data_IF_704529515614
#
_entry.id   IF_704529515614
#
_cell.length_a   1.000
_cell.length_b   1.000
_cell.length_c   1.000
_cell.angle_alpha   90.00
_cell.angle_beta   90.00
_cell.angle_gamma   90.00
#
_symmetry.space_group_name_H-M   'P 1'
#
loop_
_entity.id
_entity.type
_entity.pdbx_description
1 polymer ?
#
# COMPACT_ATOMS: atom_id res chain seq x y z
N UNK A 1 -23.80 -32.35 -15.36
CA UNK A 1 -24.70 -31.62 -15.74
C UNK A 1 -25.45 -30.49 -13.96
N UNK A 2 -24.45 -29.43 -14.15
CA UNK A 2 -25.13 -28.44 -12.99
C UNK A 2 -26.11 -27.54 -13.34
N UNK A 3 -27.31 -27.95 -13.14
CA UNK A 3 -28.42 -26.86 -13.18
C UNK A 3 -28.09 -25.44 -13.36
N UNK A 4 -28.18 -24.72 -14.11
CA UNK A 4 -28.25 -23.26 -14.10
C UNK A 4 -29.75 -22.42 -13.40
N UNK A 5 -29.45 -22.38 -12.08
CA UNK A 5 -31.12 -21.65 -11.20
C UNK A 5 -31.21 -20.25 -12.36
N UNK A 6 -32.09 -20.03 -12.51
CA UNK A 6 -32.28 -18.94 -13.00
C UNK A 6 -32.72 -18.27 -12.14
N UNK A 7 -32.44 -17.09 -11.07
CA UNK A 7 -32.63 -16.15 -10.29
C UNK A 7 -34.01 -15.11 -10.57
N UNK A 8 -35.05 -15.99 -10.48
CA UNK A 8 -35.97 -14.33 -11.29
C UNK A 8 -36.60 -14.02 -9.80
N UNK A 9 -36.58 -12.64 -9.89
CA UNK A 9 -37.11 -11.68 -9.00
C UNK A 9 -36.12 -10.71 -8.14
N UNK A 10 -35.28 -9.86 -8.28
CA UNK A 10 -35.07 -8.33 -7.82
C UNK A 10 -33.64 -8.92 -6.87
N UNK A 11 -32.97 -9.77 -6.65
CA UNK A 11 -32.43 -9.81 -5.49
C UNK A 11 -30.59 -9.23 -6.39
N UNK A 12 -30.08 -8.12 -5.73
CA UNK A 12 -29.02 -8.01 -5.80
C UNK A 12 -28.13 -9.14 -5.45
N UNK A 13 -27.03 -9.56 -6.71
CA UNK A 13 -26.07 -10.31 -6.32
C UNK A 13 -25.54 -9.69 -5.05
N UNK A 14 -24.63 -10.51 -4.13
CA UNK A 14 -23.65 -10.30 -3.30
C UNK A 14 -22.59 -10.94 -3.48
N UNK A 15 -21.56 -10.27 -2.70
CA UNK A 15 -20.12 -10.27 -2.92
C UNK A 15 -19.65 -10.47 -1.57
N UNK A 16 -18.90 -11.19 -1.62
CA UNK A 16 -18.23 -11.50 0.06
C UNK A 16 -16.92 -11.10 -0.13
N UNK A 17 -16.31 -10.16 0.81
CA UNK A 17 -15.13 -9.49 1.20
C UNK A 17 -14.38 -10.33 1.74
N UNK A 18 -12.71 -10.03 1.97
CA UNK A 18 -12.28 -10.87 2.77
C UNK A 18 -12.23 -10.90 3.73
N UNK A 19 -13.02 -9.95 4.70
CA UNK A 19 -12.76 -9.88 6.05
C UNK A 19 -14.26 -10.88 6.45
N UNK A 20 -15.27 -11.31 5.50
CA UNK A 20 -16.42 -12.27 5.92
C UNK A 20 -17.77 -11.12 5.44
N UNK A 21 -17.12 -9.96 5.32
CA UNK A 21 -18.48 -9.15 5.43
C UNK A 21 -18.69 -9.27 3.51
N UNK A 22 -20.74 -8.97 3.46
CA UNK A 22 -21.15 -8.59 2.44
C UNK A 22 -21.46 -7.51 1.90
N UNK A 23 -21.42 -7.52 0.62
CA UNK A 23 -21.82 -5.82 0.09
C UNK A 23 -22.37 -6.04 -1.05
N UNK A 24 -23.13 -5.61 -1.72
CA UNK A 24 -23.44 -5.99 -3.11
C UNK A 24 -22.79 -5.72 -4.67
N UNK A 25 -22.90 -6.49 -5.40
CA UNK A 25 -21.77 -6.41 -6.37
C UNK A 25 -22.25 -4.94 -7.10
N UNK A 26 -21.19 -4.26 -7.40
CA UNK A 26 -20.93 -3.32 -8.04
C UNK A 26 -20.18 -2.92 -9.55
N UNK A 27 -20.60 -2.72 -10.66
CA UNK A 27 -19.76 -3.06 -11.94
C UNK A 27 -18.83 -1.43 -11.70
N UNK A 28 -19.46 -0.51 -10.97
CA UNK A 28 -18.79 0.77 -10.90
C UNK A 28 -17.47 0.97 -10.24
N UNK A 29 -17.46 -0.20 -9.13
CA UNK A 29 -16.16 -0.55 -8.17
C UNK A 29 -14.90 -1.16 -9.44
N UNK A 30 -15.19 -2.07 -10.57
CA UNK A 30 -14.30 -2.28 -11.70
C UNK A 30 -14.36 -1.38 -12.47
N UNK A 31 -15.12 -1.04 -13.29
CA UNK A 31 -14.87 0.08 -13.72
C UNK A 31 -13.90 1.61 -13.32
N UNK A 32 -14.14 1.94 -12.33
CA UNK A 32 -13.35 2.74 -11.94
C UNK A 32 -11.92 2.63 -11.59
N UNK A 33 -11.77 1.18 -10.99
CA UNK A 33 -10.64 0.59 -10.72
C UNK A 33 -9.59 1.13 -12.11
N UNK A 34 -10.26 0.25 -12.67
CA UNK A 34 -9.62 -0.27 -14.46
C UNK A 34 -9.13 0.76 -14.73
N UNK A 35 -10.27 2.25 -14.51
CA UNK A 35 -9.51 3.53 -15.39
C UNK A 35 -8.81 4.16 -14.79
N UNK A 36 -8.33 4.34 -13.11
CA UNK A 36 -7.60 4.51 -12.51
C UNK A 36 -6.03 3.86 -12.49
N UNK A 37 -6.44 2.56 -12.89
CA UNK A 37 -5.32 1.85 -13.74
C UNK A 37 -4.64 2.04 -15.04
N UNK A 38 -5.03 3.11 -15.62
CA UNK A 38 -5.36 3.59 -16.90
C UNK A 38 -6.08 2.61 -18.29
N UNK A 39 -6.63 1.86 -18.19
CA UNK A 39 -7.65 1.48 -19.08
C UNK A 39 -8.28 2.17 -19.74
N UNK A 40 -8.66 2.57 -20.57
CA UNK A 40 -9.62 3.11 -21.54
C UNK A 40 -11.41 3.21 -21.15
N UNK A 41 -12.11 4.03 -21.31
CA UNK A 41 -13.26 3.82 -20.94
C UNK A 41 -14.10 2.68 -21.34
N UNK A 42 -14.25 2.23 -22.69
CA UNK A 42 -14.52 1.01 -23.50
C UNK A 42 -13.91 -0.28 -22.90
N UNK A 43 -12.35 -0.55 -22.34
CA UNK A 43 -11.96 -1.51 -22.00
C UNK A 43 -12.41 -1.96 -20.70
N UNK A 44 -12.83 -0.70 -19.45
CA UNK A 44 -13.39 -0.59 -18.52
C UNK A 44 -14.82 -1.16 -18.49
N UNK A 45 -15.03 -0.89 -19.22
CA UNK A 45 -16.94 -0.92 -19.31
C UNK A 45 -17.01 -2.83 -19.87
N UNK A 46 -15.96 -2.68 -20.88
CA UNK A 46 -16.16 -4.50 -21.45
C UNK A 46 -15.73 -5.16 -19.71
N UNK A 47 -14.81 -4.92 -19.52
CA UNK A 47 -14.42 -5.05 -18.53
C UNK A 47 -15.60 -5.91 -17.67
N UNK A 48 -15.72 -4.79 -16.94
CA UNK A 48 -17.11 -4.65 -15.76
C UNK A 48 -18.01 -5.67 -16.65
N UNK A 49 -18.77 -5.74 -17.53
CA UNK A 49 -19.49 -6.24 -17.86
C UNK A 49 -19.44 -7.85 -18.13
N UNK A 50 -18.37 -8.14 -18.48
CA UNK A 50 -17.29 -9.56 -18.68
C UNK A 50 -17.34 -10.12 -17.30
N UNK A 51 -16.60 -9.60 -16.43
CA UNK A 51 -16.46 -9.86 -15.19
C UNK A 51 -17.94 -10.23 -14.13
N UNK A 52 -18.99 -9.33 -14.81
CA UNK A 52 -20.47 -9.44 -14.24
C UNK A 52 -21.25 -10.21 -14.50
N UNK A 53 -20.75 -11.02 -15.57
CA UNK A 53 -21.68 -11.96 -16.64
C UNK A 53 -20.97 -13.12 -15.64
N UNK A 54 -19.71 -13.64 -15.51
CA UNK A 54 -19.03 -15.00 -15.21
C UNK A 54 -19.37 -14.78 -13.45
N UNK A 55 -20.05 -13.60 -12.91
CA UNK A 55 -20.15 -13.54 -11.47
C UNK A 55 -21.46 -14.34 -11.18
N UNK A 56 -21.42 -14.56 -9.88
CA UNK A 56 -22.75 -15.84 -8.98
C UNK A 56 -22.82 -15.07 -7.91
N UNK A 57 -23.96 -15.01 -7.45
CA UNK A 57 -24.60 -14.67 -5.88
C UNK A 57 -23.35 -14.97 -4.81
N UNK A 58 -22.49 -14.63 -3.99
CA UNK A 58 -21.72 -15.33 -2.90
C UNK A 58 -20.45 -15.40 -3.68
N UNK A 59 -20.06 -14.91 -4.74
CA UNK A 59 -18.48 -14.36 -5.36
C UNK A 59 -17.85 -13.84 -4.82
N UNK A 60 -16.48 -14.35 -4.42
CA UNK A 60 -15.75 -13.69 -3.48
C UNK A 60 -14.86 -12.36 -4.65
N UNK A 61 -14.32 -11.60 -3.54
CA UNK A 61 -13.63 -10.09 -3.88
C UNK A 61 -12.52 -10.51 -4.79
N UNK A 62 -12.06 -11.79 -4.30
CA UNK A 62 -10.64 -12.55 -5.07
C UNK A 62 -10.40 -13.00 -6.29
N UNK A 63 -11.81 -13.36 -6.47
CA UNK A 63 -12.28 -14.17 -7.77
C UNK A 63 -12.79 -13.02 -8.85
N UNK A 64 -13.58 -12.03 -8.09
CA UNK A 64 -13.60 -10.91 -9.00
C UNK A 64 -12.40 -10.19 -9.63
N UNK A 65 -11.19 -10.08 -8.58
CA UNK A 65 -9.81 -9.46 -8.74
C UNK A 65 -9.51 -10.83 -10.12
N UNK A 66 -9.27 -11.59 -10.04
CA UNK A 66 -8.40 -12.68 -10.38
C UNK A 66 -9.44 -12.67 -12.15
N UNK A 67 -10.53 -12.50 -12.05
CA UNK A 67 -11.43 -12.25 -13.30
C UNK A 67 -11.01 -11.09 -14.16
N UNK A 68 -10.79 -10.08 -13.58
CA UNK A 68 -10.39 -8.84 -13.41
C UNK A 68 -9.17 -8.82 -14.47
N UNK A 69 -8.00 -8.89 -13.35
CA UNK A 69 -6.63 -9.46 -14.05
C UNK A 69 -6.13 -10.53 -15.26
N UNK A 70 -6.93 -10.98 -15.08
CA UNK A 70 -7.07 -12.57 -16.14
C UNK A 70 -7.46 -11.71 -17.71
N UNK A 71 -8.25 -10.84 -17.92
CA UNK A 71 -8.98 -9.75 -19.13
C UNK A 71 -7.83 -8.88 -19.29
N UNK A 72 -7.43 -8.21 -18.31
CA UNK A 72 -6.65 -6.80 -18.42
C UNK A 72 -5.43 -7.25 -18.67
N UNK A 73 -4.75 -8.74 -18.45
CA UNK A 73 -3.43 -9.50 -18.66
C UNK A 73 -3.28 -9.79 -20.33
N UNK A 74 -4.31 -10.06 -20.84
CA UNK A 74 -4.26 -9.88 -22.47
C UNK A 74 -4.04 -9.07 -23.25
N UNK A 75 -4.69 -7.76 -22.90
CA UNK A 75 -5.05 -6.51 -23.68
C UNK A 75 -3.71 -5.94 -23.12
N UNK A 76 -3.66 -5.32 -21.87
CA UNK A 76 -2.86 -4.19 -21.26
C UNK A 76 -1.94 -5.03 -20.23
N UNK A 77 -0.88 -5.24 -20.06
CA UNK A 77 -0.37 -6.34 -18.74
C UNK A 77 0.20 -5.32 -18.14
N UNK A 78 0.39 -3.67 -18.13
CA UNK A 78 0.76 -2.38 -17.30
C UNK A 78 -0.19 -2.34 -16.51
N UNK A 79 -1.47 -2.09 -17.29
CA UNK A 79 -2.62 -1.48 -16.27
C UNK A 79 -2.93 -2.96 -15.51
N UNK A 80 -3.11 -3.87 -15.62
CA UNK A 80 -3.10 -5.03 -15.01
C UNK A 80 -2.62 -5.20 -13.96
N UNK A 81 -0.89 -4.73 -14.19
CA UNK A 81 -0.30 -4.21 -12.51
C UNK A 81 -0.40 -3.27 -11.76
N UNK A 82 -0.85 -2.21 -12.25
CA UNK A 82 -1.10 -1.29 -11.69
C UNK A 82 -2.96 -1.23 -11.03
N UNK A 83 -3.62 -2.50 -11.74
CA UNK A 83 -4.90 -2.62 -11.30
C UNK A 83 -4.86 -3.64 -9.80
N UNK A 84 -4.00 -4.34 -9.75
CA UNK A 84 -3.36 -5.23 -8.46
C UNK A 84 -2.25 -4.23 -7.81
N UNK A 85 -2.33 -2.98 -7.54
CA UNK A 85 -1.88 -2.13 -6.53
C UNK A 85 -1.70 -2.29 -5.26
N UNK A 86 -2.46 -2.82 -4.39
CA UNK A 86 -2.90 -3.75 -3.34
C UNK A 86 -2.02 -4.52 -3.04
N UNK A 87 -2.45 -5.49 -4.34
CA UNK A 87 -1.77 -6.96 -4.03
C UNK A 87 -0.09 -6.66 -3.98
N UNK A 88 0.20 -5.58 -4.91
CA UNK A 88 1.65 -5.16 -4.61
C UNK A 88 2.27 -4.96 -3.20
N UNK A 89 1.72 -4.52 -2.90
CA UNK A 89 1.46 -4.24 -1.29
C UNK A 89 1.84 -5.10 -0.24
N UNK A 90 0.65 -6.06 -0.70
CA UNK A 90 1.10 -7.35 0.33
C UNK A 90 2.26 -7.93 -0.12
N UNK A 91 2.41 -8.04 -1.55
CA UNK A 91 3.84 -8.54 -1.81
C UNK A 91 5.13 -8.17 -1.02
N UNK A 92 5.08 -6.80 -0.21
CA UNK A 92 6.38 -6.39 0.13
C UNK A 92 7.11 -7.41 0.73
N UNK A 93 6.42 -8.04 1.68
CA UNK A 93 6.84 -9.18 2.18
C UNK A 93 6.60 -8.98 4.07
N UNK A 94 7.10 -10.42 4.44
CA UNK A 94 6.46 -10.36 5.81
C UNK A 94 7.77 -9.45 7.17
N UNK A 95 8.83 -9.19 6.33
CA UNK A 95 9.95 -8.62 6.98
C UNK A 95 9.44 -6.84 7.12
N UNK A 96 8.81 -6.57 8.52
CA UNK A 96 8.49 -5.20 8.44
C UNK A 96 8.50 -4.23 7.93
N UNK A 97 10.31 -4.35 8.19
CA UNK A 97 11.34 -3.49 7.44
C UNK A 97 10.93 -2.72 5.96
N UNK A 98 10.68 -3.72 5.29
CA UNK A 98 10.14 -3.47 3.45
C UNK A 98 8.98 -2.04 3.77
N UNK A 99 7.93 -2.29 4.77
CA UNK A 99 6.83 -1.75 4.09
C UNK A 99 7.06 -0.44 5.19
N UNK A 100 7.88 -0.42 5.96
CA UNK A 100 8.51 1.15 7.08
C UNK A 100 9.67 1.90 6.01
N UNK A 101 9.94 1.13 5.00
CA UNK A 101 11.12 1.89 3.95
C UNK A 101 10.32 2.80 3.20
N UNK A 102 9.65 1.47 2.51
CA UNK A 102 8.43 1.94 1.42
C UNK A 102 7.80 3.40 1.61
N UNK A 103 7.21 3.24 2.91
CA UNK A 103 6.43 4.42 3.92
C UNK A 103 7.29 5.53 3.66
N UNK A 104 8.65 5.65 4.00
CA UNK A 104 9.88 6.43 3.95
C UNK A 104 10.11 7.21 3.02
N UNK A 105 9.92 6.20 1.71
CA UNK A 105 10.63 6.74 0.22
C UNK A 105 9.13 7.59 -0.36
N UNK A 106 7.79 6.88 0.02
CA UNK A 106 6.57 7.87 -0.27
C UNK A 106 6.73 9.32 0.32
N UNK A 107 7.23 8.98 1.78
CA UNK A 107 7.34 11.07 2.56
C UNK A 107 8.35 11.51 1.96
N UNK A 108 9.42 10.84 1.54
CA UNK A 108 10.35 11.79 0.78
C UNK A 108 9.79 12.51 -0.38
N UNK A 109 9.39 11.79 -0.99
CA UNK A 109 8.18 12.13 -2.40
C UNK A 109 7.93 13.02 -2.25
N UNK A 110 6.94 13.63 -0.87
CA UNK A 110 6.02 14.22 -0.35
C UNK A 110 6.80 15.69 0.00
N UNK A 111 7.93 15.48 0.28
CA UNK A 111 9.14 16.80 0.52
C UNK A 111 9.44 16.75 1.86
N UNK A 112 9.37 15.36 2.66
CA UNK A 112 9.71 14.80 4.37
C UNK A 112 11.11 14.95 4.23
N UNK A 113 12.27 15.17 4.87
CA UNK A 113 13.45 14.47 5.16
C UNK A 113 13.11 13.24 6.03
N UNK A 114 13.58 12.03 6.06
CA UNK A 114 13.30 11.13 6.91
C UNK A 114 14.39 9.97 7.07
N UNK A 115 14.29 9.51 8.66
CA UNK A 115 15.31 8.90 9.04
C UNK A 115 14.81 7.34 9.59
N UNK A 116 15.37 6.33 9.28
CA UNK A 116 14.52 4.75 9.84
C UNK A 116 14.61 4.34 10.69
N UNK A 117 14.58 3.68 11.48
CA UNK A 117 14.90 2.79 12.33
C UNK A 117 15.47 3.20 13.58
N UNK A 118 15.34 4.40 14.16
CA UNK A 118 15.50 4.87 14.83
C UNK A 118 15.71 4.90 16.50
N UNK A 119 16.35 4.62 17.34
CA UNK A 119 16.24 4.42 18.41
C UNK A 119 16.58 5.93 19.29
N UNK A 120 15.59 6.13 20.17
CA UNK A 120 15.61 7.36 20.44
C UNK A 120 15.19 7.34 22.09
N UNK A 121 15.78 8.41 23.03
CA UNK A 121 15.51 7.73 24.18
C UNK A 121 14.13 8.90 25.02
N UNK A 122 13.15 7.87 25.20
CA UNK A 122 11.98 8.73 26.15
C UNK A 122 12.48 9.10 27.36
N UNK A 123 11.41 9.76 28.02
CA UNK A 123 11.43 9.75 29.29
C UNK A 123 11.66 8.95 30.59
N UNK A 124 11.23 7.69 29.97
CA UNK A 124 11.00 6.21 30.75
C UNK A 124 11.92 5.58 30.13
N UNK A 125 12.05 5.16 29.20
CA UNK A 125 12.35 4.02 27.79
C UNK A 125 13.25 4.41 26.80
N UNK A 126 13.67 4.13 26.33
CA UNK A 126 14.02 3.83 24.43
C UNK A 126 12.97 3.29 23.67
N UNK A 127 13.04 3.99 22.62
CA UNK A 127 11.69 3.49 21.76
C UNK A 127 12.36 3.88 19.87
N UNK A 128 12.32 2.75 19.56
CA UNK A 128 12.92 2.53 18.10
C UNK A 128 11.29 2.75 17.49
N UNK A 129 11.84 4.09 16.23
CA UNK A 129 10.38 4.63 15.77
C UNK A 129 10.98 4.26 13.95
N UNK A 130 9.97 3.69 13.67
CA UNK A 130 9.92 3.02 12.16
C UNK A 130 10.14 4.09 11.34
N UNK A 131 9.77 5.58 11.41
CA UNK A 131 9.91 6.22 10.56
C UNK A 131 9.77 7.76 11.41
N UNK A 132 11.26 8.69 11.65
CA UNK A 132 11.38 10.08 11.84
C UNK A 132 11.23 10.64 10.60
N UNK A 133 10.13 11.30 10.15
CA UNK A 133 10.07 12.03 9.20
C UNK A 133 9.84 13.96 9.57
N UNK A 134 10.47 14.93 8.72
CA UNK A 134 10.79 16.05 9.12
C UNK A 134 10.42 17.00 7.93
N UNK A 135 9.65 17.93 8.54
CA UNK A 135 9.44 19.34 7.20
C UNK A 135 8.79 20.03 7.64
N UNK A 136 9.93 21.58 7.39
CA UNK A 136 9.38 22.70 7.68
C UNK A 136 9.49 22.83 8.92
N UNK A 137 10.49 22.45 9.46
CA UNK A 137 11.02 22.47 11.22
C UNK A 137 9.95 21.58 12.05
N UNK A 138 9.34 20.72 11.66
CA UNK A 138 7.91 19.77 12.86
C UNK A 138 8.72 18.61 12.04
N UNK A 139 8.44 17.65 13.27
CA UNK A 139 8.86 16.21 13.32
C UNK A 139 8.07 15.56 14.24
N UNK A 140 7.94 14.07 12.87
CA UNK A 140 6.76 13.33 13.02
C UNK A 140 6.98 11.96 13.59
N UNK A 141 6.56 11.65 14.83
CA UNK A 141 7.31 10.19 15.08
C UNK A 141 5.78 9.08 14.20
N UNK A 142 6.30 8.50 13.42
CA UNK A 142 5.84 7.62 12.50
C UNK A 142 6.02 6.02 12.70
N UNK A 143 4.69 5.45 12.87
CA UNK A 143 4.37 3.94 13.40
C UNK A 143 3.67 3.17 12.32
N UNK A 144 4.52 1.89 11.70
CA UNK A 144 4.21 1.27 10.66
C UNK A 144 3.60 0.03 11.18
N UNK A 145 2.48 -0.06 10.34
CA UNK A 145 1.42 -1.43 11.03
C UNK A 145 1.23 -2.01 9.37
N UNK A 146 2.54 -3.24 9.25
CA UNK A 146 2.11 -4.25 7.74
C UNK A 146 1.02 -5.21 8.51
N UNK A 147 0.26 -5.11 7.82
CA UNK A 147 -0.73 -6.78 7.69
C UNK A 147 -0.45 -7.42 6.42
N UNK A 148 -0.38 -8.74 6.34
CA UNK A 148 0.15 -9.72 5.73
C UNK A 148 -1.42 -10.26 4.92
N UNK A 149 -2.33 -10.43 5.36
CA UNK A 149 -3.59 -10.72 5.36
C UNK A 149 -4.52 -9.70 4.55
N UNK A 150 -5.21 -9.46 3.98
CA UNK A 150 -5.88 -8.65 3.30
C UNK A 150 -7.69 -9.19 4.45
N UNK A 151 -8.13 -7.77 4.52
CA UNK A 151 -8.96 -7.56 5.70
C UNK A 151 -9.20 -7.33 6.98
N UNK A 152 -8.05 -7.79 7.05
CA UNK A 152 -7.68 -7.24 8.68
C UNK A 152 -7.33 -5.54 8.70
N UNK A 153 -7.96 -5.72 10.02
CA UNK A 153 -7.79 -4.02 10.51
C UNK A 153 -6.90 -3.96 11.43
N UNK A 154 -6.33 -2.69 11.49
CA UNK A 154 -5.67 -2.01 12.83
C UNK A 154 -6.73 -1.18 13.85
N UNK A 155 -6.41 -2.23 14.85
CA UNK A 155 -7.42 -2.00 15.88
C UNK A 155 -6.79 -0.92 17.27
N UNK A 156 -7.92 -0.90 18.21
CA UNK A 156 -7.10 0.58 18.92
C UNK A 156 -5.95 0.15 20.12
N UNK A 157 -5.78 -1.23 20.09
CA UNK A 157 -4.67 -1.09 20.81
C UNK A 157 -3.42 -1.06 20.23
N UNK A 158 -3.06 -1.00 19.09
CA UNK A 158 -2.11 -0.23 18.27
C UNK A 158 -2.39 1.43 18.18
N UNK A 159 -3.48 1.58 18.53
CA UNK A 159 -3.39 3.17 18.28
C UNK A 159 -2.95 3.60 19.54
N UNK A 160 -3.36 3.23 20.81
CA UNK A 160 -3.16 3.20 22.42
C UNK A 160 -1.65 2.97 22.56
N UNK A 161 -1.26 2.56 22.12
CA UNK A 161 0.36 2.01 22.03
C UNK A 161 1.34 2.73 21.46
N UNK A 162 1.11 3.70 20.21
CA UNK A 162 1.78 4.57 19.23
C UNK A 162 1.31 5.81 20.12
N UNK A 163 0.55 5.96 20.61
CA UNK A 163 0.27 7.54 21.59
C UNK A 163 1.16 7.12 22.88
N UNK A 164 1.12 6.56 23.37
CA UNK A 164 1.64 6.10 24.77
C UNK A 164 3.61 6.29 24.43
N UNK A 165 4.11 5.72 23.28
CA UNK A 165 4.98 5.88 23.08
C UNK A 165 5.52 7.73 22.53
N UNK A 166 4.71 7.80 22.21
CA UNK A 166 4.65 9.54 21.70
C UNK A 166 5.00 10.28 23.16
N UNK A 167 3.76 9.89 23.92
CA UNK A 167 3.80 10.82 25.19
C UNK A 167 4.98 10.37 25.90
N UNK A 168 5.90 9.34 26.13
CA UNK A 168 7.09 9.16 26.53
C UNK A 168 8.22 10.29 26.09
N UNK A 169 8.29 10.11 24.67
CA UNK A 169 9.04 11.04 23.88
C UNK A 169 8.99 12.37 24.30
N UNK A 170 7.55 12.70 24.26
CA UNK A 170 7.08 14.38 24.33
C UNK A 170 7.46 14.44 26.25
N UNK A 171 7.45 13.50 26.72
CA UNK A 171 8.06 13.59 28.36
C UNK A 171 9.76 13.68 28.45
N UNK A 172 10.06 13.00 27.82
CA UNK A 172 11.76 13.10 27.15
C UNK A 172 12.21 14.30 26.90
N UNK A 173 11.55 14.77 26.00
CA UNK A 173 11.62 15.74 25.19
C UNK A 173 11.52 17.34 26.12
N UNK A 174 10.73 17.09 27.33
CA UNK A 174 10.90 18.56 28.25
C UNK A 174 11.90 18.39 28.97
N UNK A 175 12.66 17.36 29.66
CA UNK A 175 13.27 16.65 30.27
C UNK A 175 14.89 16.86 29.72
N UNK A 176 14.90 17.36 27.74
CA UNK A 176 16.22 17.50 27.38
C UNK A 176 16.45 16.71 26.82
N UNK A 177 15.87 14.97 27.04
CA UNK A 177 16.71 13.93 25.97
C UNK A 177 16.71 13.48 25.62
N UNK A 178 15.69 14.07 24.01
CA UNK A 178 15.26 14.02 22.94
C UNK A 178 15.00 15.18 22.18
N UNK A 179 15.03 15.11 20.48
CA UNK A 179 13.70 16.36 20.27
C UNK A 179 12.83 16.32 20.08
N UNK A 180 12.30 17.85 20.04
CA UNK A 180 10.78 17.72 19.76
C UNK A 180 10.39 16.73 18.61
N UNK A 181 9.17 15.90 18.83
CA UNK A 181 7.86 15.51 18.64
C UNK A 181 6.66 16.10 18.25
N UNK A 182 6.17 17.02 17.08
CA UNK A 182 5.15 17.06 16.76
C UNK A 182 3.46 16.15 16.97
N UNK A 183 3.78 15.54 16.04
CA UNK A 183 2.95 14.93 15.90
C UNK A 183 2.70 13.17 15.52
N UNK A 184 2.23 11.94 16.16
CA UNK A 184 2.07 11.43 16.34
C UNK A 184 1.23 10.61 15.13
N UNK A 185 2.15 9.71 14.12
CA UNK A 185 1.47 9.37 13.11
C UNK A 185 0.97 7.81 13.20
N UNK A 186 0.29 7.07 12.45
CA UNK A 186 0.06 5.72 12.73
C UNK A 186 -0.20 5.21 10.83
N UNK A 187 0.10 4.45 10.23
CA UNK A 187 0.43 4.42 9.10
C UNK A 187 0.31 2.68 8.48
N UNK A 188 -0.96 2.65 7.90
CA UNK A 188 -0.84 1.04 7.74
C UNK A 188 -1.39 0.28 6.04
N UNK A 189 -1.00 -0.71 5.94
CA UNK A 189 -1.63 -1.33 4.89
C UNK A 189 -2.96 -1.83 4.18
N UNK A 190 -3.88 -1.28 5.49
CA UNK A 190 -5.26 -2.01 5.35
C UNK A 190 -6.07 -0.93 6.03
N UNK A 191 -6.75 -1.21 6.95
CA UNK A 191 -8.13 -0.34 7.29
C UNK A 191 -7.34 -0.04 8.84
N UNK A 192 -7.97 1.23 9.62
CA UNK A 192 -8.84 0.80 11.04
C UNK A 192 -9.78 0.67 11.18
N UNK A 193 -10.12 0.04 12.79
CA UNK A 193 -11.15 0.12 12.98
C UNK A 193 -12.06 1.17 13.23
N UNK A 194 -13.11 1.30 13.85
CA UNK A 194 -13.78 2.48 14.37
C UNK A 194 -13.27 3.22 15.71
N UNK A 195 -12.69 1.75 16.89
CA UNK A 195 -12.36 2.76 17.83
C UNK A 195 -10.89 3.34 17.89
N UNK A 196 -9.79 2.72 16.78
CA UNK A 196 -8.90 3.09 16.75
C UNK A 196 -9.11 4.31 15.84
N UNK A 197 -10.14 4.62 14.92
CA UNK A 197 -10.40 5.80 14.23
C UNK A 197 -10.88 6.88 15.11
N UNK A 198 -11.41 6.36 16.61
CA UNK A 198 -12.23 7.78 17.25
C UNK A 198 -11.20 7.57 18.02
N UNK A 199 -10.41 7.22 19.08
CA UNK A 199 -9.26 7.44 19.95
C UNK A 199 -8.12 8.42 19.21
N UNK A 200 -7.99 8.40 17.86
CA UNK A 200 -6.80 8.77 17.33
C UNK A 200 -7.54 10.62 17.11
N UNK A 201 -8.17 10.67 16.31
CA UNK A 201 -9.36 11.88 16.47
C UNK A 201 -8.88 12.78 17.67
N UNK A 202 -9.43 12.02 18.61
CA UNK A 202 -9.74 12.72 20.42
C UNK A 202 -7.78 13.08 20.65
N UNK A 203 -7.05 12.16 20.30
CA UNK A 203 -5.41 12.37 20.74
C UNK A 203 -4.97 13.21 19.91
N UNK A 204 -5.24 13.37 18.87
CA UNK A 204 -4.16 14.25 17.66
C UNK A 204 -2.91 13.20 17.00
N UNK A 205 -3.72 12.03 17.36
CA UNK A 205 -2.71 10.57 16.41
C UNK A 205 -3.30 10.95 14.77
N UNK A 206 -1.97 11.39 14.16
CA UNK A 206 -2.87 11.02 12.32
C UNK A 206 -2.72 9.66 12.38
N UNK A 207 -3.83 9.24 11.66
CA UNK A 207 -3.89 7.86 10.79
C UNK A 207 -4.12 7.85 9.26
N UNK A 208 -3.21 7.10 8.68
CA UNK A 208 -2.76 7.11 7.15
C UNK A 208 -2.82 5.41 7.23
N UNK A 209 -4.15 5.01 6.43
CA UNK A 209 -4.42 3.56 6.05
C UNK A 209 -4.76 3.65 4.65
N UNK A 210 -5.09 2.09 3.74
CA UNK A 210 -5.38 1.98 2.36
C UNK A 210 -5.46 3.06 1.82
N UNK A 211 -7.34 3.44 2.12
CA UNK A 211 -8.25 4.57 1.96
C UNK A 211 -8.79 5.55 3.07
N UNK A 212 -7.46 5.81 4.22
CA UNK A 212 -7.78 6.98 4.90
C UNK A 212 -6.80 7.60 5.61
N UNK A 213 -6.39 8.92 5.36
CA UNK A 213 -8.45 9.87 5.32
C UNK A 213 -9.19 9.35 3.76
N UNK A 214 -10.32 9.78 3.41
CA UNK A 214 -11.06 9.92 2.33
C UNK A 214 -9.74 10.68 0.83
N UNK A 215 -9.66 10.22 0.15
CA UNK A 215 -8.66 10.72 -1.12
C UNK A 215 -7.22 11.11 -0.81
N UNK A 216 -6.90 11.04 0.58
CA UNK A 216 -5.59 11.53 1.17
C UNK A 216 -4.63 9.94 1.94
N UNK A 217 -5.41 8.67 2.14
CA UNK A 217 -4.79 7.47 1.78
C UNK A 217 -3.78 6.97 1.08
N UNK A 218 -3.19 5.90 1.72
CA UNK A 218 -2.17 5.56 1.24
C UNK A 218 -2.22 5.26 -0.44
N UNK A 219 -3.21 4.60 -0.98
CA UNK A 219 -3.84 4.10 -2.15
C UNK A 219 -3.45 5.70 -3.16
N UNK A 220 -4.15 6.24 -2.71
CA UNK A 220 -4.26 8.18 -3.28
C UNK A 220 -2.93 8.45 -3.00
N UNK A 221 -2.14 8.60 -1.95
CA UNK A 221 -0.42 8.81 -1.75
C UNK A 221 0.20 8.69 -3.20
N UNK A 222 -0.23 6.57 -3.32
CA UNK A 222 0.90 6.38 -4.43
C UNK A 222 0.23 6.56 -5.99
N UNK A 223 -0.65 6.87 -5.99
CA UNK A 223 -1.15 6.91 -7.18
C UNK A 223 -1.42 8.08 -7.88
N UNK A 224 -1.29 9.21 -6.85
CA UNK A 224 -1.26 10.49 -7.42
C UNK A 224 0.14 11.08 -8.00
N UNK A 225 1.71 10.34 -7.25
CA UNK A 225 2.85 10.87 -7.70
C UNK A 225 3.22 9.37 -8.49
N UNK A 226 2.78 8.60 -8.54
CA UNK A 226 2.84 7.33 -9.33
C UNK A 226 4.11 6.57 -8.58
N UNK A 227 3.92 6.36 -7.21
CA UNK A 227 4.92 5.67 -6.09
C UNK A 227 5.24 4.41 -6.13
N UNK A 228 4.71 3.50 -7.21
CA UNK A 228 4.36 1.88 -7.20
C UNK A 228 5.72 1.30 -6.44
N UNK A 229 5.26 0.31 -5.49
CA UNK A 229 6.58 -0.53 -5.20
C UNK A 229 7.05 -1.42 -5.99
N UNK A 230 7.98 -1.67 -6.18
CA UNK A 230 8.80 -2.58 -6.86
C UNK A 230 8.40 -3.91 -6.76
N UNK A 231 7.55 -4.41 -6.37
CA UNK A 231 6.67 -5.51 -5.77
C UNK A 231 5.41 -5.45 -6.57
N UNK A 232 5.22 -4.59 -7.73
CA UNK A 232 3.94 -4.74 -8.82
C UNK A 232 4.58 -5.24 -9.73
N UNK A 233 5.92 -4.85 -10.42
CA UNK A 233 6.56 -5.65 -11.56
C UNK A 233 6.65 -6.83 -11.39
N UNK A 234 5.95 -7.52 -12.49
CA UNK A 234 5.54 -8.85 -12.43
C UNK A 234 7.23 -9.71 -12.91
N UNK A 235 7.70 -8.76 -14.00
CA UNK A 235 9.17 -9.81 -14.10
C UNK A 235 10.23 -9.51 -12.82
N UNK A 236 9.60 -9.23 -11.86
CA UNK A 236 10.45 -8.69 -10.73
C UNK A 236 10.58 -10.68 -9.49
N UNK A 237 11.22 -11.73 -9.41
CA UNK A 237 11.57 -12.24 -8.95
C UNK A 237 11.85 -12.15 -6.92
N UNK A 238 12.05 -13.18 -6.68
CA UNK A 238 11.88 -13.17 -4.14
C UNK A 238 13.37 -12.30 -4.59
N UNK A 239 14.31 -13.18 -4.97
CA UNK A 239 16.10 -12.74 -5.26
C UNK A 239 16.68 -11.25 -5.27
N UNK A 240 15.90 -10.87 -6.20
CA UNK A 240 15.94 -9.39 -7.27
C UNK A 240 15.18 -8.61 -6.24
N UNK A 241 14.23 -8.74 -5.62
CA UNK A 241 13.32 -8.05 -4.52
C UNK A 241 14.13 -7.93 -3.33
N UNK A 242 14.53 -8.83 -2.88
CA UNK A 242 15.69 -8.98 -1.57
C UNK A 242 16.83 -7.93 -1.85
N UNK A 243 17.28 -7.94 -2.81
CA UNK A 243 18.66 -7.74 -3.24
C UNK A 243 18.52 -5.98 -3.56
N UNK A 244 17.19 -5.75 -4.47
CA UNK A 244 16.80 -4.10 -4.61
C UNK A 244 16.32 -3.40 -3.28
N UNK A 245 15.52 -4.08 -2.33
CA UNK A 245 14.97 -3.61 -0.93
C UNK A 245 16.64 -3.47 -0.17
N UNK A 246 17.42 -4.23 0.02
CA UNK A 246 18.69 -4.26 0.53
C UNK A 246 19.57 -3.00 -0.11
N UNK A 247 19.33 -2.89 -0.90
CA UNK A 247 19.94 -1.06 -1.52
C UNK A 247 19.10 -0.08 -1.44
N UNK A 248 18.24 -0.18 -0.74
CA UNK A 248 17.23 0.93 -0.85
C UNK A 248 16.00 0.92 -1.83
N UNK A 249 16.21 0.27 -2.87
CA UNK A 249 15.29 0.75 -4.47
C UNK A 249 14.20 -0.13 -3.64
N UNK A 250 13.08 0.35 -3.30
CA UNK A 250 11.93 0.07 -2.67
C UNK A 250 10.93 0.70 -3.72
N UNK A 251 10.82 1.71 -4.47
CA UNK A 251 9.59 2.10 -5.60
C UNK A 251 10.37 2.02 -6.74
N UNK A 252 9.50 1.99 -8.12
CA UNK A 252 9.70 1.41 -9.16
C UNK A 252 10.31 3.07 -9.92
N UNK A 253 10.00 3.85 -9.89
CA UNK A 253 10.89 5.30 -10.21
C UNK A 253 12.30 4.99 -9.46
N UNK A 254 12.59 4.67 -8.51
CA UNK A 254 13.95 3.92 -8.44
C UNK A 254 15.01 3.35 -9.27
N UNK A 255 13.92 2.66 -10.32
CA UNK A 255 14.64 1.96 -11.66
C UNK A 255 14.74 2.31 -12.42
N UNK A 256 13.54 3.73 -12.72
CA UNK A 256 13.37 4.62 -13.74
C UNK A 256 14.68 5.42 -13.90
N UNK A 257 14.92 6.11 -12.47
CA UNK A 257 15.81 7.36 -12.57
C UNK A 257 17.21 7.08 -12.55
N UNK A 258 17.59 5.81 -12.81
CA UNK A 258 19.06 4.87 -12.87
C UNK A 258 19.12 4.30 -14.04
N UNK A 259 20.79 4.26 -14.17
CA UNK A 259 20.81 3.15 -15.66
C UNK A 259 20.99 2.50 -14.92
N UNK A 260 21.40 1.31 -15.78
CA UNK A 260 21.28 -0.62 -15.40
C UNK A 260 22.79 -0.28 -14.86
N UNK A 261 23.81 -0.08 -15.45
CA UNK A 261 25.25 -0.07 -14.65
C UNK A 261 25.14 0.45 -13.50
N UNK A 262 24.62 1.27 -12.80
CA UNK A 262 24.98 1.76 -11.25
C UNK A 262 23.43 0.90 -10.40
N UNK A 263 23.15 0.62 -11.09
CA UNK A 263 21.87 -0.77 -10.35
C UNK A 263 22.33 -1.58 -9.99
N UNK A 264 23.30 -2.54 -10.99
CA UNK A 264 24.30 -3.43 -11.33
C UNK A 264 25.08 -3.45 -10.07
N UNK A 265 25.68 -2.17 -10.06
CA UNK A 265 26.90 -2.03 -8.44
C UNK A 265 26.12 -2.03 -7.47
N UNK A 266 24.69 -1.32 -7.30
CA UNK A 266 24.46 -1.31 -5.77
C UNK A 266 23.38 -2.78 -5.70
N UNK A 267 23.12 -3.33 -6.59
CA UNK A 267 22.82 -4.58 -6.20
C UNK A 267 23.09 -6.29 -6.45
N UNK A 268 24.50 -6.21 -7.31
CA UNK A 268 24.63 -7.17 -8.31
C UNK A 268 23.64 -7.94 -8.73
N UNK A 269 22.57 -7.44 -9.10
CA UNK A 269 21.60 -7.79 -10.15
C UNK A 269 22.27 -8.22 -11.33
N UNK A 270 22.36 -9.43 -12.29
CA UNK A 270 22.68 -9.41 -13.54
C UNK A 270 21.99 -8.02 -14.08
N UNK A 271 22.91 -7.61 -15.33
CA UNK A 271 22.75 -6.46 -16.38
C UNK A 271 21.20 -6.95 -17.26
N UNK A 272 21.69 -8.15 -17.52
CA UNK A 272 20.42 -8.94 -18.25
C UNK A 272 18.97 -8.86 -17.79
N UNK A 273 18.59 -9.31 -16.43
CA UNK A 273 17.83 -9.17 -15.63
C UNK A 273 17.06 -7.74 -15.26
N UNK A 274 18.30 -6.42 -15.51
CA UNK A 274 17.95 -5.44 -14.49
C UNK A 274 17.02 -4.64 -16.30
N UNK A 275 18.13 -4.90 -17.19
CA UNK A 275 17.23 -4.47 -18.74
C UNK A 275 16.04 -5.11 -18.50
N UNK A 276 15.82 -5.99 -18.03
CA UNK A 276 13.79 -6.24 -18.23
C UNK A 276 12.95 -5.44 -17.12
N UNK A 277 13.79 -5.55 -15.83
CA UNK A 277 12.79 -5.12 -14.97
C UNK A 277 12.57 -3.21 -15.09
N UNK A 278 13.69 -2.39 -15.72
CA UNK A 278 13.56 -1.16 -15.92
C UNK A 278 12.89 -0.55 -17.12
N UNK A 279 12.80 -2.15 -18.12
CA UNK A 279 12.06 -1.95 -19.28
C UNK A 279 10.35 -1.84 -18.98
N UNK A 280 10.07 -2.66 -18.23
CA UNK A 280 8.70 -2.87 -17.22
C UNK A 280 8.39 -1.91 -16.59
N UNK A 281 9.35 -1.28 -15.65
CA UNK A 281 9.57 -0.53 -14.75
C UNK A 281 9.06 1.37 -15.44
N UNK A 282 9.64 1.65 -16.34
CA UNK A 282 9.40 2.57 -17.57
C UNK A 282 7.84 2.37 -18.57
N UNK A 283 7.11 1.14 -18.59
CA UNK A 283 5.93 0.91 -18.95
C UNK A 283 4.57 1.61 -17.94
N UNK A 284 5.46 1.06 -16.52
CA UNK A 284 4.54 1.25 -15.11
C UNK A 284 4.41 2.69 -15.04
N UNK A 285 5.29 3.35 -14.90
CA UNK A 285 5.43 5.17 -14.82
C UNK A 285 4.74 5.79 -15.90
N UNK A 286 5.07 5.49 -17.37
CA UNK A 286 4.85 6.22 -18.31
C UNK A 286 3.03 5.83 -18.37
#
# INVERSE_FOLDING_TARGET
>A
MISRVFVKNGSFMKVVKASGETEEFKEGKIKGTCLRAGASRELAERIAREVKRNSYDGVSTREILRMTLRLLKKEMPHVASRYDLKGSIFRLGPAGFTFEHFVGEILKEYGFSTKLNSLIRGACVRHEIDVVATREDKNHMIECKYHNLPGTYTGLKVALYTYARFADLRDGWKRGLCQKFDQPWLVCNTKFSRDATQYARHKGLKLIGWKYPYMQGLEAMIEKKKLYPITILRSLDRRSQIKLSNAGLVLVVDLVRRNVEELNEMTGIRTKKLKILVRDAKRICG
#
